data_IF_824980719659
#
_entry.id   IF_824980719659
#
_cell.length_a   1.000
_cell.length_b   1.000
_cell.length_c   1.000
_cell.angle_alpha   90.00
_cell.angle_beta   90.00
_cell.angle_gamma   90.00
#
_symmetry.space_group_name_H-M   'P 1'
#
loop_
_entity.id
_entity.type
_entity.pdbx_description
1 polymer ?
#
# COMPACT_ATOMS: atom_id res chain seq x y z
N UNK A 1 2.35 24.35 -35.09
CA UNK A 1 2.74 24.75 -34.02
C UNK A 1 1.49 24.85 -33.09
N UNK A 2 0.54 25.10 -33.52
CA UNK A 2 -0.55 25.07 -32.89
C UNK A 2 -1.39 23.49 -32.71
N UNK A 3 -1.43 22.54 -33.67
CA UNK A 3 -2.18 21.32 -33.62
C UNK A 3 -0.58 20.13 -32.63
N UNK A 4 0.31 20.72 -32.50
CA UNK A 4 1.63 20.12 -31.71
C UNK A 4 1.37 20.43 -30.40
N UNK A 5 1.04 21.71 -29.83
CA UNK A 5 0.46 22.24 -28.58
C UNK A 5 -0.84 21.92 -28.23
N UNK A 6 -1.80 21.59 -29.09
CA UNK A 6 -3.25 20.93 -28.26
C UNK A 6 -2.91 19.31 -28.03
N UNK A 7 -1.64 18.90 -29.11
CA UNK A 7 -1.60 17.48 -28.57
C UNK A 7 -0.91 17.15 -27.27
N UNK A 8 0.02 18.43 -26.74
CA UNK A 8 1.00 18.24 -25.97
C UNK A 8 -0.28 18.46 -24.73
N UNK A 9 -1.33 19.57 -25.33
CA UNK A 9 -2.07 19.75 -24.08
C UNK A 9 -2.80 18.76 -23.75
N UNK A 10 -3.54 17.87 -24.63
CA UNK A 10 -4.02 16.83 -24.19
C UNK A 10 -3.31 15.95 -23.05
N UNK A 11 -1.89 15.54 -23.30
CA UNK A 11 -1.20 14.28 -23.08
C UNK A 11 -1.22 14.72 -21.60
N UNK A 12 -0.66 15.86 -20.66
CA UNK A 12 -0.82 16.04 -19.64
C UNK A 12 -1.85 16.23 -18.65
N UNK A 13 -3.20 16.57 -19.21
CA UNK A 13 -4.63 15.67 -18.61
C UNK A 13 -4.24 14.28 -18.29
N UNK A 14 -4.00 13.67 -19.50
CA UNK A 14 -4.36 12.13 -19.74
C UNK A 14 -2.94 11.51 -18.82
N UNK A 15 -1.89 12.42 -17.99
CA UNK A 15 -1.15 11.58 -17.16
C UNK A 15 -1.68 12.13 -15.73
N UNK A 16 -1.99 13.52 -15.52
CA UNK A 16 -2.75 13.82 -14.12
C UNK A 16 -3.96 13.14 -13.98
N UNK A 17 -4.86 12.34 -14.52
CA UNK A 17 -5.94 11.11 -14.54
C UNK A 17 -5.42 9.95 -14.37
N UNK A 18 -4.51 9.45 -15.14
CA UNK A 18 -3.55 8.34 -14.85
C UNK A 18 -3.03 8.25 -13.48
N UNK A 19 -2.07 9.32 -13.06
CA UNK A 19 -1.54 9.58 -11.36
C UNK A 19 -3.14 9.57 -10.47
N UNK A 20 -3.93 10.70 -10.76
CA UNK A 20 -5.36 10.69 -9.86
C UNK A 20 -5.85 8.52 -9.53
N UNK A 21 -6.08 8.47 -10.57
CA UNK A 21 -6.41 6.90 -10.42
C UNK A 21 -5.27 5.66 -9.89
N UNK A 22 -4.37 5.82 -10.25
CA UNK A 22 -2.81 5.03 -9.06
C UNK A 22 -2.80 5.53 -8.03
N UNK A 23 -3.22 7.17 -7.42
CA UNK A 23 -3.22 7.25 -5.54
C UNK A 23 -4.32 6.04 -5.47
N UNK A 24 -5.77 6.75 -6.42
CA UNK A 24 -6.67 5.94 -5.93
C UNK A 24 -6.67 4.58 -5.58
N UNK A 25 -6.06 3.93 -6.48
CA UNK A 25 -5.97 2.58 -6.49
C UNK A 25 -5.28 2.07 -5.37
N UNK A 26 -3.96 2.49 -5.53
CA UNK A 26 -2.93 2.13 -4.04
C UNK A 26 -3.63 2.27 -2.44
N UNK A 27 -4.46 3.52 -2.73
CA UNK A 27 -5.49 3.99 -1.40
C UNK A 27 -6.24 2.95 -1.04
N UNK A 28 -7.12 2.46 -2.16
CA UNK A 28 -7.79 0.89 -1.95
C UNK A 28 -7.19 -0.02 -1.79
N UNK A 29 -5.99 -0.47 -2.61
CA UNK A 29 -5.20 -1.54 -1.76
C UNK A 29 -4.35 -1.73 -0.30
N UNK A 30 -3.88 -0.43 0.14
CA UNK A 30 -3.57 -0.07 1.19
C UNK A 30 -5.07 -0.46 2.62
N UNK A 31 -6.25 -0.03 2.09
CA UNK A 31 -7.41 -0.20 2.88
C UNK A 31 -7.84 -1.05 2.97
N UNK A 32 -7.35 -2.03 2.08
CA UNK A 32 -8.65 -3.34 1.76
C UNK A 32 -7.98 -3.98 2.82
N UNK A 33 -6.54 -4.38 2.97
CA UNK A 33 -5.77 -5.49 3.95
C UNK A 33 -6.14 -4.87 5.60
N UNK A 34 -6.25 -3.59 5.59
CA UNK A 34 -6.28 -3.66 6.84
C UNK A 34 -7.69 -3.81 7.57
N UNK A 35 -8.82 -3.49 6.19
CA UNK A 35 -10.13 -4.28 6.69
C UNK A 35 -9.89 -5.68 6.72
N UNK A 36 -9.12 -6.30 6.12
CA UNK A 36 -9.09 -7.81 6.13
C UNK A 36 -8.75 -8.11 7.79
N UNK A 37 -7.78 -7.53 8.20
CA UNK A 37 -7.34 -7.49 9.14
C UNK A 37 -8.34 -7.17 10.48
N UNK A 38 -9.14 -6.48 10.15
CA UNK A 38 -9.83 -6.01 11.72
C UNK A 38 -10.92 -6.64 11.38
N UNK A 39 -11.56 -7.33 10.17
CA UNK A 39 -12.39 -8.53 9.98
C UNK A 39 -12.12 -10.01 10.53
N UNK A 40 -10.37 -10.35 10.25
CA UNK A 40 -10.29 -11.88 10.69
C UNK A 40 -10.00 -11.51 12.24
N UNK A 41 -10.01 -10.04 13.25
CA UNK A 41 -9.88 -10.22 14.76
C UNK A 41 -11.25 -10.30 14.96
N UNK A 42 -12.18 -9.79 14.27
CA UNK A 42 -13.64 -9.23 14.96
C UNK A 42 -14.30 -10.85 15.03
N UNK A 43 -13.55 -12.45 13.81
CA UNK A 43 -14.12 -13.37 14.23
C UNK A 43 -13.23 -14.04 15.36
N UNK A 44 -12.95 -13.55 16.23
CA UNK A 44 -12.29 -13.94 17.38
C UNK A 44 -12.90 -13.63 18.48
N UNK A 45 -14.33 -12.27 18.49
CA UNK A 45 -14.98 -12.19 19.49
C UNK A 45 -15.87 -12.91 20.05
N UNK A 46 -16.77 -12.43 21.45
CA UNK A 46 -17.94 -13.36 21.56
C UNK A 46 -18.92 -12.58 20.74
N UNK A 47 -20.41 -13.19 20.82
CA UNK A 47 -21.92 -12.89 20.81
C UNK A 47 -22.10 -11.79 21.09
N UNK A 48 -22.96 -10.42 20.63
CA UNK A 48 -23.20 -10.57 19.49
C UNK A 48 -22.38 -9.50 18.50
N UNK A 49 -20.78 -9.61 19.39
CA UNK A 49 -19.74 -8.38 18.72
C UNK A 49 -19.49 -8.58 17.64
N UNK A 50 -19.48 -10.44 17.43
CA UNK A 50 -18.78 -10.96 16.38
C UNK A 50 -19.65 -10.31 14.86
N UNK A 51 -20.83 -10.88 14.93
CA UNK A 51 -21.34 -10.74 13.97
C UNK A 51 -22.30 -9.50 13.32
N UNK A 52 -21.74 -8.66 14.36
CA UNK A 52 -22.24 -7.31 13.97
C UNK A 52 -21.53 -6.61 13.37
N UNK A 53 -19.89 -7.17 13.70
CA UNK A 53 -19.06 -6.91 12.78
C UNK A 53 -18.46 -6.96 12.01
N UNK A 54 -18.97 -8.41 11.54
CA UNK A 54 -18.31 -9.19 10.08
C UNK A 54 -19.38 -8.80 9.36
N UNK A 55 -20.49 -8.29 9.62
CA UNK A 55 -21.67 -7.76 8.59
C UNK A 55 -21.16 -6.28 8.09
N UNK A 56 -20.67 -5.52 9.44
CA UNK A 56 -20.56 -4.25 8.73
C UNK A 56 -19.22 -4.09 8.13
N UNK A 57 -17.91 -5.07 8.42
CA UNK A 57 -16.72 -5.19 7.42
C UNK A 57 -17.29 -5.70 6.03
N UNK A 58 -17.72 -6.92 6.17
CA UNK A 58 -18.09 -7.36 4.71
C UNK A 58 -18.43 -6.36 3.71
N UNK A 59 -19.54 -5.29 4.20
CA UNK A 59 -20.14 -4.35 3.87
C UNK A 59 -18.76 -3.17 3.24
N UNK A 60 -17.69 -2.51 4.05
CA UNK A 60 -16.95 -1.68 3.59
C UNK A 60 -16.00 -2.26 3.14
N UNK A 61 -15.95 -3.77 3.06
CA UNK A 61 -15.20 -4.54 2.38
C UNK A 61 -15.14 -4.14 0.16
N UNK A 62 -16.66 -4.73 0.06
CA UNK A 62 -17.41 -4.76 -0.88
C UNK A 62 -17.45 -3.26 -1.66
N UNK A 63 -17.96 -2.63 -1.19
CA UNK A 63 -17.77 -0.86 -1.45
C UNK A 63 -16.48 -0.57 -1.81
N UNK A 64 -15.50 -0.55 -0.63
CA UNK A 64 -14.14 -0.58 -1.08
C UNK A 64 -13.58 -0.83 -2.73
N UNK A 65 -13.59 -2.23 -2.56
CA UNK A 65 -13.22 -3.48 -3.27
C UNK A 65 -14.41 -3.04 -4.85
N UNK A 66 -14.72 -2.53 -4.97
CA UNK A 66 -16.25 -2.97 -6.32
C UNK A 66 -16.25 -1.48 -7.01
N UNK A 67 -16.79 -0.69 -5.85
CA UNK A 67 -16.68 0.88 -6.57
C UNK A 67 -15.54 1.92 -6.40
N UNK A 68 -14.27 1.56 -5.76
CA UNK A 68 -13.26 2.46 -5.88
C UNK A 68 -12.04 1.44 -6.76
N UNK A 69 -11.58 0.29 -5.90
CA UNK A 69 -10.13 -0.06 -5.74
C UNK A 69 -10.30 -0.89 -7.77
N UNK A 70 -11.60 -1.49 -7.98
CA UNK A 70 -11.16 -2.21 -9.48
C UNK A 70 -11.54 -0.89 -10.26
N UNK A 71 -12.64 0.03 -10.11
CA UNK A 71 -12.54 1.22 -11.41
C UNK A 71 -11.52 1.92 -11.13
N UNK A 72 -10.92 2.48 -10.52
CA UNK A 72 -9.01 2.85 -10.20
C UNK A 72 -8.32 2.12 -11.22
N UNK A 73 -7.99 0.89 -10.52
CA UNK A 73 -7.16 -0.48 -11.36
C UNK A 73 -6.88 0.14 -12.88
N UNK A 74 -8.70 -0.36 -13.26
CA UNK A 74 -9.45 -0.48 -14.65
C UNK A 74 -8.74 1.08 -15.81
N UNK A 75 -9.09 1.79 -14.84
CA UNK A 75 -8.82 3.01 -15.63
C UNK A 75 -7.29 3.73 -15.29
N UNK A 76 -6.66 3.90 -14.15
CA UNK A 76 -5.16 2.98 -14.27
C UNK A 76 -4.25 2.85 -15.45
N UNK A 77 -5.03 1.37 -15.66
CA UNK A 77 -4.76 0.48 -16.86
C UNK A 77 -5.08 1.19 -18.28
N UNK A 78 -5.81 1.86 -18.67
CA UNK A 78 -6.75 2.85 -19.62
C UNK A 78 -5.74 3.76 -20.24
N UNK A 79 -5.55 4.81 -18.67
CA UNK A 79 -4.64 5.91 -19.10
C UNK A 79 -3.67 5.36 -19.55
N UNK A 80 -2.94 4.83 -18.66
CA UNK A 80 -1.79 4.38 -19.00
C UNK A 80 -1.19 3.72 -20.37
N UNK A 81 -2.04 2.87 -20.55
CA UNK A 81 -1.99 2.11 -22.17
C UNK A 81 -2.15 3.42 -23.08
N UNK A 82 -2.91 4.72 -22.76
CA UNK A 82 -3.26 5.32 -23.80
C UNK A 82 -1.92 6.76 -24.01
N UNK A 83 -1.23 6.91 -23.14
CA UNK A 83 -0.12 7.52 -23.26
C UNK A 83 1.05 6.18 -23.73
N UNK A 84 1.02 4.96 -23.95
CA UNK A 84 2.23 4.21 -24.27
C UNK A 84 1.86 4.72 -25.55
N UNK A 85 0.05 4.52 -26.80
CA UNK A 85 0.22 4.38 -27.81
C UNK A 85 0.83 5.76 -28.41
N UNK A 86 0.55 6.73 -27.75
CA UNK A 86 0.48 8.40 -27.85
C UNK A 86 2.23 8.40 -27.61
N UNK A 87 3.22 7.61 -27.11
CA UNK A 87 4.43 8.00 -26.85
C UNK A 87 4.97 6.84 -26.98
N UNK A 88 5.14 6.31 -28.71
CA UNK A 88 5.56 4.55 -28.78
C UNK A 88 6.82 4.59 -28.31
N UNK A 89 8.01 5.38 -28.40
CA UNK A 89 9.11 5.26 -27.55
C UNK A 89 9.70 5.42 -26.48
N UNK A 90 8.50 5.28 -25.70
CA UNK A 90 8.63 4.89 -24.00
C UNK A 90 8.92 3.29 -24.01
N UNK A 91 8.35 2.65 -25.08
CA UNK A 91 8.62 0.88 -24.94
C UNK A 91 10.09 0.99 -25.02
N UNK A 92 10.35 1.50 -25.74
CA UNK A 92 11.91 0.85 -25.85
C UNK A 92 13.12 1.37 -25.00
N UNK A 93 12.85 2.25 -23.69
CA UNK A 93 13.44 2.76 -22.87
C UNK A 93 13.47 1.18 -21.73
N UNK A 94 14.13 1.32 -21.30
CA UNK A 94 14.77 0.24 -20.34
C UNK A 94 13.89 0.31 -18.81
N UNK A 95 13.83 1.31 -18.74
CA UNK A 95 12.88 1.42 -17.17
C UNK A 95 11.70 1.39 -17.68
N UNK A 96 10.86 1.34 -18.65
CA UNK A 96 9.33 1.42 -18.82
C UNK A 96 9.22 -0.20 -18.99
N UNK A 97 10.42 -0.90 -19.04
CA UNK A 97 9.90 -2.63 -19.11
C UNK A 97 9.68 -3.18 -17.95
N UNK A 98 10.97 -2.39 -16.94
CA UNK A 98 11.10 -2.38 -15.32
C UNK A 98 9.60 -2.13 -14.52
N UNK A 99 9.10 -1.21 -15.08
CA UNK A 99 8.01 -0.28 -14.67
C UNK A 99 6.93 -1.41 -14.74
N UNK A 100 6.56 -1.69 -15.88
CA UNK A 100 5.29 -2.84 -16.58
C UNK A 100 5.05 -4.06 -15.89
N UNK A 101 6.57 -4.10 -15.98
CA UNK A 101 6.65 -5.37 -14.84
C UNK A 101 5.99 -5.78 -13.59
N UNK A 102 6.43 -4.48 -13.06
CA UNK A 102 6.30 -4.22 -11.53
C UNK A 102 4.64 -4.49 -11.43
N UNK A 103 3.84 -3.67 -12.63
CA UNK A 103 2.96 -2.97 -12.50
C UNK A 103 1.90 -4.43 -12.73
N UNK A 104 2.55 -4.76 -14.10
CA UNK A 104 1.98 -7.07 -13.79
C UNK A 104 1.96 -7.12 -12.42
N UNK A 105 2.51 -7.04 -11.85
CA UNK A 105 2.69 -8.04 -10.36
C UNK A 105 1.99 -7.31 -9.42
N UNK A 106 1.35 -5.91 -9.41
CA UNK A 106 0.99 -5.36 -9.19
C UNK A 106 -0.66 -5.78 -9.42
N UNK A 107 -0.99 -5.97 -10.24
CA UNK A 107 -2.07 -6.47 -10.89
C UNK A 107 -2.26 -7.94 -9.99
N UNK A 108 -1.48 -8.97 -10.15
CA UNK A 108 -1.34 -10.34 -9.96
C UNK A 108 -1.48 -10.46 -8.53
N UNK A 109 -0.90 -9.49 -7.66
CA UNK A 109 -1.04 -8.89 -6.42
C UNK A 109 -2.72 -8.32 -6.16
N UNK A 110 -3.37 -7.36 -6.39
CA UNK A 110 -4.41 -7.25 -6.46
C UNK A 110 -5.88 -8.80 -6.74
N UNK A 111 -5.12 -9.19 -8.04
CA UNK A 111 -5.92 -11.00 -8.37
C UNK A 111 -6.02 -11.35 -6.71
N UNK A 112 -5.05 -11.62 -6.20
CA UNK A 112 -4.55 -12.33 -5.46
C UNK A 112 -5.53 -12.04 -3.73
N UNK A 113 -5.36 -10.56 -3.46
CA UNK A 113 -6.39 -9.91 -3.08
C UNK A 113 -7.67 -9.94 -2.80
N UNK A 114 -8.01 -10.22 -4.70
CA UNK A 114 -9.71 -10.53 -4.76
C UNK A 114 -9.86 -12.20 -4.52
N UNK A 115 -9.11 -13.04 -4.46
CA UNK A 115 -9.53 -14.05 -4.19
C UNK A 115 -9.29 -13.96 -2.46
N UNK A 116 -8.89 -13.54 -1.22
CA UNK A 116 -8.83 -13.47 -0.54
C UNK A 116 -10.03 -12.52 0.53
N UNK A 117 -10.38 -11.99 -0.33
CA UNK A 117 -11.91 -11.19 -0.40
C UNK A 117 -12.99 -11.88 -0.75
N UNK A 118 -12.94 -12.34 -1.56
CA UNK A 118 -13.98 -13.50 -1.73
C UNK A 118 -13.99 -14.75 -0.66
N UNK A 119 -13.09 -14.85 -0.05
CA UNK A 119 -12.81 -15.90 1.30
C UNK A 119 -13.49 -15.53 2.43
N UNK A 120 -13.62 -13.87 2.61
CA UNK A 120 -13.55 -13.08 3.53
C UNK A 120 -15.58 -12.72 3.44
N UNK A 121 -15.78 -12.99 2.08
CA UNK A 121 -17.07 -12.58 1.86
C UNK A 121 -18.13 -14.28 1.90
N UNK A 122 -17.36 -15.35 1.82
CA UNK A 122 -18.40 -16.57 2.09
C UNK A 122 -18.07 -17.15 3.09
N UNK A 123 -16.87 -16.55 4.75
CA UNK A 123 -17.33 -17.09 5.93
C UNK A 123 -16.27 -17.84 5.94
N UNK A 124 -15.24 -18.23 4.65
CA UNK A 124 -14.24 -19.20 5.00
C UNK A 124 -13.23 -19.04 5.43
N UNK A 125 -12.24 -19.80 5.88
CA UNK A 125 -10.78 -19.96 6.78
C UNK A 125 -10.18 -19.21 6.10
N UNK A 126 -9.65 -17.96 6.66
CA UNK A 126 -9.49 -17.20 6.00
C UNK A 126 -7.34 -16.96 6.46
N UNK A 127 -6.76 -15.55 6.05
CA UNK A 127 -5.42 -15.66 6.91
C UNK A 127 -5.50 -15.29 8.12
N UNK A 128 -4.50 -15.65 8.49
CA UNK A 128 -4.50 -14.55 10.21
C UNK A 128 -4.05 -13.51 9.97
N UNK A 129 -4.52 -12.33 10.96
CA UNK A 129 -3.96 -11.22 11.34
C UNK A 129 -2.49 -10.86 10.87
N UNK A 130 -1.45 -11.46 11.49
CA UNK A 130 -0.34 -11.03 11.37
C UNK A 130 0.21 -11.46 9.82
N UNK A 131 -0.28 -12.66 9.13
CA UNK A 131 0.28 -12.88 7.82
C UNK A 131 -0.66 -11.76 6.72
N UNK A 132 -2.03 -11.03 7.43
CA UNK A 132 -2.65 -9.80 6.70
C UNK A 132 -1.26 -8.86 6.52
N UNK A 133 -0.84 -8.29 8.12
CA UNK A 133 0.04 -7.30 7.93
C UNK A 133 1.31 -7.30 7.40
N UNK A 134 1.71 -8.82 7.26
CA UNK A 134 3.29 -9.32 6.11
C UNK A 134 2.67 -8.40 4.45
N UNK A 135 1.04 -9.61 4.39
CA UNK A 135 0.84 -8.75 3.10
C UNK A 135 0.27 -7.54 2.81
N UNK A 136 0.09 -7.04 4.00
CA UNK A 136 0.09 -5.08 3.53
C UNK A 136 1.37 -4.47 3.28
N UNK A 137 2.65 -5.48 3.79
CA UNK A 137 4.21 -4.31 3.24
C UNK A 137 4.11 -4.94 1.90
N UNK A 138 3.75 -6.24 1.20
CA UNK A 138 4.07 -6.33 -0.29
C UNK A 138 3.57 -5.15 -1.33
N UNK A 139 2.50 -4.28 -0.57
CA UNK A 139 1.90 -2.88 -1.66
C UNK A 139 2.61 -2.20 -1.61
N UNK A 140 3.06 -1.89 -0.42
CA UNK A 140 4.17 -0.32 0.04
C UNK A 140 5.30 -1.12 -0.67
N UNK A 141 5.74 -2.02 -1.18
CA UNK A 141 7.19 -2.31 -1.59
C UNK A 141 6.82 -2.02 -3.26
N UNK A 142 5.60 -2.58 -3.51
CA UNK A 142 5.01 -2.21 -4.74
C UNK A 142 5.22 -0.81 -5.13
N UNK A 143 4.38 0.35 -4.67
CA UNK A 143 4.25 1.78 -4.38
C UNK A 143 6.18 2.57 -4.62
N UNK A 144 7.04 2.05 -3.37
CA UNK A 144 8.27 2.47 -3.45
C UNK A 144 8.91 1.90 -4.88
N UNK A 145 8.63 1.11 -4.92
CA UNK A 145 9.61 0.05 -6.13
C UNK A 145 9.07 0.89 -7.48
N UNK A 146 7.65 1.01 -7.69
CA UNK A 146 7.37 1.79 -9.02
C UNK A 146 7.34 3.53 -8.85
N UNK A 147 7.47 3.82 -7.93
CA UNK A 147 7.48 5.47 -7.69
C UNK A 147 8.99 5.36 -8.54
N UNK A 148 10.42 4.99 -7.69
CA UNK A 148 11.48 4.83 -7.97
C UNK A 148 11.54 5.04 -9.34
N UNK A 149 11.28 3.98 -9.78
CA UNK A 149 11.25 3.47 -11.03
C UNK A 149 11.05 4.57 -12.11
N UNK A 150 9.98 5.57 -12.01
CA UNK A 150 9.36 6.62 -12.52
C UNK A 150 10.16 7.63 -12.38
N UNK A 151 10.63 7.93 -11.25
CA UNK A 151 11.08 9.54 -11.17
C UNK A 151 12.76 9.30 -11.28
N UNK A 152 13.23 8.87 -11.24
CA UNK A 152 14.52 8.39 -11.18
C UNK A 152 14.63 7.43 -12.70
N UNK A 153 13.59 7.26 -13.12
CA UNK A 153 13.93 6.47 -15.12
C UNK A 153 14.83 5.66 -15.18
N UNK A 154 15.62 4.75 -14.03
CA UNK A 154 16.26 4.23 -14.44
C UNK A 154 16.42 2.67 -13.75
N UNK A 155 16.75 1.85 -14.40
CA UNK A 155 15.99 0.17 -13.78
C UNK A 155 17.06 -0.20 -12.72
N UNK A 156 17.81 0.41 -12.17
CA UNK A 156 18.37 -0.11 -11.16
C UNK A 156 18.15 0.50 -9.68
N UNK A 157 17.86 1.82 -10.27
CA UNK A 157 17.73 2.72 -8.56
C UNK A 157 16.53 2.54 -7.76
N UNK A 158 15.23 1.53 -8.12
CA UNK A 158 14.07 1.29 -7.41
C UNK A 158 15.36 0.11 -6.53
N UNK A 159 16.10 -0.20 -6.46
CA UNK A 159 16.96 -1.25 -5.02
C UNK A 159 17.41 0.06 -4.15
N UNK A 160 18.17 0.38 -4.54
CA UNK A 160 18.53 1.56 -3.82
C UNK A 160 17.09 2.65 -2.87
N UNK A 161 16.61 3.00 -3.36
CA UNK A 161 15.32 3.54 -2.90
C UNK A 161 14.74 2.48 -1.95
N UNK A 162 14.45 1.18 -2.64
CA UNK A 162 13.98 0.04 -0.88
C UNK A 162 14.57 0.05 -0.39
N UNK A 163 15.78 0.05 -0.84
CA UNK A 163 17.29 0.13 0.66
C UNK A 163 16.74 0.77 1.37
N UNK A 164 16.87 2.43 1.16
CA UNK A 164 17.11 3.33 1.95
C UNK A 164 15.87 3.42 2.78
N UNK A 165 14.31 2.88 2.64
CA UNK A 165 13.26 2.64 3.22
C UNK A 165 13.48 1.37 4.53
N UNK A 166 14.04 0.80 3.89
CA UNK A 166 14.51 -0.53 5.10
C UNK A 166 15.48 -0.08 5.85
N UNK A 167 16.06 0.91 5.76
CA UNK A 167 16.87 1.20 6.38
C UNK A 167 16.72 2.71 7.58
N UNK A 168 15.21 3.12 6.78
CA UNK A 168 14.84 4.08 7.69
C UNK A 168 13.75 3.43 8.91
N UNK A 169 13.52 2.49 8.14
CA UNK A 169 12.17 1.72 9.14
C UNK A 169 13.38 0.79 10.65
N UNK A 170 14.20 0.27 10.18
CA UNK A 170 15.24 -0.18 11.36
C UNK A 170 15.63 1.15 12.20
N UNK A 171 15.74 2.50 11.25
CA UNK A 171 16.37 3.62 12.51
C UNK A 171 15.57 3.84 13.02
N UNK A 172 14.09 3.68 12.87
CA UNK A 172 12.75 4.35 13.21
C UNK A 172 12.67 3.50 14.61
N UNK A 173 13.00 2.15 14.42
CA UNK A 173 12.60 1.32 15.41
C UNK A 173 13.90 1.03 16.45
N UNK A 174 15.57 1.78 16.23
CA UNK A 174 16.76 1.43 17.26
C UNK A 174 15.63 2.86 17.56
N UNK A 175 15.83 3.79 17.03
CA UNK A 175 15.20 4.86 18.23
C UNK A 175 13.92 4.77 18.77
N UNK A 176 12.89 4.53 18.72
CA UNK A 176 12.04 3.93 19.16
C UNK A 176 12.37 2.99 20.50
N UNK A 177 13.36 2.32 20.18
CA UNK A 177 14.07 0.79 21.27
C UNK A 177 14.48 2.20 22.76
N UNK A 178 15.52 2.90 21.64
CA UNK A 178 16.25 3.66 22.81
C UNK A 178 15.33 4.44 23.43
N UNK A 179 14.47 5.51 23.21
CA UNK A 179 13.50 5.91 23.64
C UNK A 179 13.20 5.63 24.96
N UNK A 180 12.62 4.07 24.48
CA UNK A 180 11.68 3.22 25.55
C UNK A 180 13.20 2.81 26.85
N UNK A 181 14.19 2.85 26.29
CA UNK A 181 15.12 1.99 26.96
C UNK A 181 15.51 3.38 28.32
N UNK A 182 15.70 4.64 27.42
CA UNK A 182 15.77 5.75 28.31
C UNK A 182 14.79 6.29 29.44
N UNK A 183 13.51 6.14 28.72
CA UNK A 183 12.44 6.67 30.12
C UNK A 183 12.55 5.51 31.10
N UNK A 184 12.43 4.06 30.75
CA UNK A 184 12.43 3.21 32.03
C UNK A 184 13.55 3.44 33.00
N UNK A 185 14.87 3.40 32.44
CA UNK A 185 15.92 4.09 33.23
C UNK A 185 15.67 5.45 33.97
N UNK A 186 14.89 6.63 33.38
CA UNK A 186 14.21 7.68 34.62
C UNK A 186 13.35 7.63 35.32
N UNK A 187 12.43 6.38 35.13
CA UNK A 187 11.42 5.87 36.08
C UNK A 187 11.75 5.08 37.16
N UNK A 188 12.85 3.98 36.95
CA UNK A 188 13.74 3.82 37.84
C UNK A 188 14.29 4.87 38.78
N UNK A 189 15.24 5.59 38.22
CA UNK A 189 16.05 6.47 39.38
C UNK A 189 14.75 7.46 40.48
N UNK A 190 13.85 7.40 39.47
CA UNK A 190 12.80 7.96 40.23
C UNK A 190 12.35 7.46 41.43
N UNK A 191 12.04 6.20 41.45
CA UNK A 191 11.84 5.27 42.40
C UNK A 191 12.76 5.39 43.21
N UNK A 192 13.91 4.66 42.87
CA UNK A 192 15.40 4.42 43.92
C UNK A 192 15.46 6.33 45.14
N UNK A 193 14.80 7.30 44.55
CA UNK A 193 15.15 8.65 45.04
C UNK A 193 13.74 8.40 46.23
N UNK A 194 12.92 8.08 45.85
CA UNK A 194 11.58 7.96 46.57
C UNK A 194 12.09 7.08 47.80
N UNK A 195 12.35 6.44 47.62
CA UNK A 195 12.21 5.16 49.05
C UNK A 195 13.60 5.75 49.68
N UNK A 196 14.79 6.19 49.02
CA UNK A 196 15.81 6.93 50.01
C UNK A 196 15.18 8.15 50.76
N UNK A 197 14.56 8.91 50.46
CA UNK A 197 13.48 9.84 50.96
C UNK A 197 12.20 9.68 51.84
N UNK A 198 11.85 8.09 52.26
CA UNK A 198 11.23 7.58 52.66
C UNK A 198 11.67 6.08 54.53
N UNK A 199 13.25 6.39 53.90
CA UNK A 199 13.89 5.84 54.97
C UNK A 199 14.77 6.75 55.75
#
# INVERSE_FOLDING_TARGET
MEFLSTIEFDIRYILALHIIFVVSWFAGLFYIIRLFIYHAEARGKEEPARSILEKQYKLMEWRLWYIITWPAAVLTLVFGTWMIVYTPGYLSMPWMHVKLSMVGGLYLYQLYCHKVFRKFQNDEQTWGSVKLRIWNEVATLFLFSIVFVVVLKNSVSWIFGLGSLIMLAIVMMVAIKLYGKARGKNEAIEEESKDELAS
#
